data_IF_573772335422
#
_entry.id   IF_573772335422
#
_cell.length_a   1.000
_cell.length_b   1.000
_cell.length_c   1.000
_cell.angle_alpha   90.00
_cell.angle_beta   90.00
_cell.angle_gamma   90.00
#
_symmetry.space_group_name_H-M   'P 1'
#
loop_
_entity.id
_entity.type
_entity.pdbx_description
1 polymer ?
#
# COMPACT_ATOMS: atom_id res chain seq x y z
N UNK A 1 -26.01 -32.15 14.35
CA UNK A 1 -25.37 -31.71 13.02
C UNK A 1 -23.80 -31.20 13.60
N UNK A 2 -22.95 -32.18 13.99
CA UNK A 2 -21.89 -31.58 14.96
C UNK A 2 -20.43 -32.03 13.81
N UNK A 3 -21.07 -31.14 12.57
CA UNK A 3 -19.50 -30.85 11.79
C UNK A 3 -17.99 -30.68 12.73
N UNK A 4 -17.77 -31.60 11.91
CA UNK A 4 -15.67 -31.91 12.27
C UNK A 4 -15.33 -29.93 11.92
N UNK A 5 -15.10 -30.05 13.42
CA UNK A 5 -14.08 -28.24 12.88
C UNK A 5 -12.99 -28.44 13.12
N UNK A 6 -12.50 -28.16 12.02
CA UNK A 6 -10.92 -27.83 11.59
C UNK A 6 -10.50 -26.73 11.91
N UNK A 7 -9.32 -26.87 12.07
CA UNK A 7 -8.79 -25.45 13.06
C UNK A 7 -7.12 -25.28 11.92
N UNK A 8 -6.87 -23.64 11.72
CA UNK A 8 -5.61 -23.18 11.22
C UNK A 8 -4.51 -23.28 12.09
N UNK A 9 -3.76 -23.41 12.93
CA UNK A 9 -2.05 -23.27 12.99
C UNK A 9 -1.10 -22.36 12.33
N UNK A 10 -1.09 -20.86 11.96
CA UNK A 10 -0.53 -20.34 10.99
C UNK A 10 0.97 -19.67 12.19
N UNK A 11 1.97 -20.22 11.85
CA UNK A 11 3.31 -20.53 12.52
C UNK A 11 4.37 -19.42 11.81
N UNK A 12 4.91 -18.03 12.55
CA UNK A 12 5.60 -17.41 12.10
C UNK A 12 6.96 -17.85 11.68
N UNK A 13 8.12 -17.57 10.80
CA UNK A 13 9.35 -18.27 11.03
C UNK A 13 10.31 -18.00 11.96
N UNK A 14 10.06 -17.23 12.94
CA UNK A 14 11.32 -17.34 13.70
C UNK A 14 10.66 -17.94 15.13
N UNK A 15 9.47 -18.74 14.84
CA UNK A 15 9.17 -19.62 16.01
C UNK A 15 9.36 -21.19 15.53
N UNK A 16 10.11 -21.29 14.62
CA UNK A 16 10.49 -22.84 14.40
C UNK A 16 11.91 -22.91 15.05
N UNK A 17 12.35 -21.34 15.15
CA UNK A 17 13.68 -21.93 16.57
C UNK A 17 13.27 -22.71 17.39
N UNK A 18 12.04 -22.75 17.68
CA UNK A 18 11.65 -23.07 19.55
C UNK A 18 10.61 -23.79 19.39
N UNK A 19 10.81 -25.11 19.19
CA UNK A 19 9.61 -26.25 19.41
C UNK A 19 8.52 -25.91 20.56
N UNK A 20 9.26 -26.01 21.62
CA UNK A 20 7.66 -25.87 22.90
C UNK A 20 6.81 -24.62 23.04
N UNK A 21 6.79 -23.61 22.10
CA UNK A 21 5.64 -22.63 21.91
C UNK A 21 4.96 -23.87 20.87
N UNK A 22 5.42 -24.26 20.18
CA UNK A 22 4.10 -24.69 18.92
C UNK A 22 3.49 -25.70 19.73
N UNK A 23 4.70 -26.88 20.76
CA UNK A 23 4.02 -27.60 21.53
C UNK A 23 2.94 -27.22 22.89
N UNK A 24 3.24 -26.65 23.30
CA UNK A 24 2.46 -25.75 24.15
C UNK A 24 0.89 -24.83 23.64
N UNK A 25 1.18 -24.42 22.32
CA UNK A 25 -0.07 -23.70 21.76
C UNK A 25 -0.91 -25.25 21.30
N UNK A 26 -0.59 -26.46 20.65
CA UNK A 26 -1.16 -27.45 20.33
C UNK A 26 -2.05 -27.97 21.91
N UNK A 27 -0.92 -27.94 23.30
CA UNK A 27 -1.78 -28.42 24.19
C UNK A 27 -2.96 -27.43 24.96
N UNK A 28 -2.63 -26.32 24.18
CA UNK A 28 -3.97 -25.53 24.92
C UNK A 28 -5.25 -25.67 24.41
N UNK A 29 -6.08 -25.41 25.60
CA UNK A 29 -7.55 -25.57 25.23
C UNK A 29 -8.07 -25.03 23.87
N UNK A 30 -7.49 -23.90 23.39
CA UNK A 30 -7.61 -23.21 21.96
C UNK A 30 -7.99 -24.51 21.05
N UNK A 31 -7.12 -25.49 21.20
CA UNK A 31 -8.19 -26.36 20.02
C UNK A 31 -8.34 -27.65 20.61
N UNK A 32 -8.96 -27.97 21.42
CA UNK A 32 -9.56 -28.75 22.45
C UNK A 32 -11.11 -29.24 21.48
N UNK A 33 -11.56 -28.09 21.05
CA UNK A 33 -12.48 -28.41 20.35
C UNK A 33 -12.41 -28.74 19.07
N UNK A 34 -10.99 -29.36 18.18
CA UNK A 34 -10.85 -29.07 17.27
C UNK A 34 -10.25 -30.85 17.24
N UNK A 35 -10.72 -31.29 15.56
CA UNK A 35 -10.35 -32.73 15.08
C UNK A 35 -9.89 -32.66 14.37
N UNK A 36 -9.22 -31.66 13.50
CA UNK A 36 -7.90 -31.77 12.39
C UNK A 36 -7.67 -30.31 12.83
N UNK A 37 -6.32 -30.16 12.95
CA UNK A 37 -5.38 -29.19 13.25
C UNK A 37 -4.14 -29.27 11.40
N UNK A 38 -4.36 -28.27 10.72
CA UNK A 38 -3.74 -27.96 9.84
C UNK A 38 -2.92 -26.72 10.39
N UNK A 39 -1.30 -27.30 9.99
CA UNK A 39 0.00 -26.20 10.38
C UNK A 39 0.56 -25.39 9.25
N UNK A 40 0.98 -24.06 9.36
CA UNK A 40 1.56 -23.65 7.87
C UNK A 40 2.47 -22.89 8.23
N UNK A 41 2.94 -22.63 7.77
CA UNK A 41 4.27 -21.43 8.04
C UNK A 41 3.65 -20.04 6.79
N UNK A 42 3.77 -18.89 7.78
CA UNK A 42 3.11 -17.82 6.90
C UNK A 42 3.34 -17.56 5.47
N UNK A 43 4.84 -17.56 5.37
CA UNK A 43 5.77 -17.59 4.24
C UNK A 43 5.26 -18.32 3.28
N UNK A 44 5.30 -19.66 3.16
CA UNK A 44 4.52 -20.71 2.61
C UNK A 44 2.93 -20.31 1.81
N UNK A 45 2.45 -19.76 2.67
CA UNK A 45 1.30 -18.79 2.15
C UNK A 45 1.06 -17.68 1.64
N UNK A 46 1.89 -17.26 1.52
CA UNK A 46 2.78 -16.00 1.40
C UNK A 46 3.15 -16.06 -0.15
N UNK A 47 3.87 -16.81 -0.47
CA UNK A 47 4.39 -17.38 -1.87
C UNK A 47 3.23 -18.31 -2.67
N UNK A 48 2.14 -18.32 -1.90
CA UNK A 48 0.89 -19.27 -2.55
C UNK A 48 1.42 -20.70 -2.99
N UNK A 49 2.41 -21.16 -2.33
CA UNK A 49 2.94 -22.25 -2.59
C UNK A 49 2.06 -23.29 -1.98
N UNK A 50 0.87 -22.80 -0.86
CA UNK A 50 -0.20 -23.64 0.26
C UNK A 50 -1.40 -22.91 -0.21
N UNK A 51 -2.40 -23.35 -0.84
CA UNK A 51 -3.89 -22.58 -1.39
C UNK A 51 -4.33 -23.49 -0.10
N UNK A 52 -5.16 -22.94 0.88
CA UNK A 52 -6.41 -22.49 1.83
C UNK A 52 -7.55 -23.34 1.10
N UNK A 53 -8.23 -24.47 1.60
CA UNK A 53 -9.74 -24.83 1.32
C UNK A 53 -10.49 -23.53 1.79
N UNK A 54 -11.59 -22.62 0.78
CA UNK A 54 -12.69 -22.41 1.45
C UNK A 54 -13.44 -23.17 2.91
N UNK A 55 -14.05 -22.09 3.38
CA UNK A 55 -14.74 -22.04 4.25
C UNK A 55 -14.87 -23.32 5.45
N UNK A 56 -13.23 -23.89 5.21
CA UNK A 56 -13.42 -25.21 6.17
C UNK A 56 -12.68 -24.91 7.39
N UNK A 57 -12.30 -24.03 8.08
CA UNK A 57 -11.57 -23.93 9.33
C UNK A 57 -12.69 -22.79 10.14
N UNK A 58 -12.60 -23.34 11.31
CA UNK A 58 -13.82 -22.77 12.01
C UNK A 58 -12.77 -21.80 12.76
N UNK A 59 -11.25 -22.07 13.51
CA UNK A 59 -10.18 -21.06 14.36
C UNK A 59 -8.99 -21.40 13.25
N UNK A 60 -8.60 -19.87 13.70
CA UNK A 60 -7.23 -19.47 13.09
C UNK A 60 -6.07 -18.98 14.19
N UNK A 61 -5.14 -20.11 14.60
CA UNK A 61 -4.40 -19.06 15.53
C UNK A 61 -2.99 -18.83 14.84
N UNK A 62 -2.59 -17.40 14.96
CA UNK A 62 -1.52 -16.96 14.60
C UNK A 62 -0.49 -17.20 15.37
N UNK A 63 0.91 -17.51 15.54
CA UNK A 63 1.71 -18.01 16.54
C UNK A 63 2.99 -17.20 15.90
N UNK A 64 3.57 -15.87 16.34
CA UNK A 64 4.19 -14.98 16.83
C UNK A 64 5.10 -14.98 17.97
N UNK A 65 6.47 -14.59 18.05
CA UNK A 65 7.25 -15.01 19.55
C UNK A 65 7.23 -13.28 19.68
N UNK A 66 6.90 -12.66 18.82
CA UNK A 66 6.73 -11.24 18.41
C UNK A 66 5.86 -10.22 19.61
N UNK A 67 6.19 -9.00 20.41
CA UNK A 67 5.25 -8.37 21.34
C UNK A 67 4.33 -7.99 20.45
N UNK A 68 3.15 -7.75 21.02
CA UNK A 68 1.84 -7.11 20.28
C UNK A 68 1.84 -6.02 18.96
N UNK A 69 2.68 -5.13 19.76
CA UNK A 69 3.33 -3.75 19.01
C UNK A 69 3.78 -4.03 17.47
N UNK A 70 4.66 -4.75 17.59
CA UNK A 70 5.71 -5.25 16.75
C UNK A 70 5.41 -6.11 15.75
N UNK A 71 3.84 -7.18 15.65
CA UNK A 71 3.44 -8.10 14.78
C UNK A 71 3.60 -7.22 13.78
N UNK A 72 4.91 -8.14 12.66
CA UNK A 72 4.47 -8.22 11.15
C UNK A 72 3.49 -8.95 10.14
N UNK A 73 2.72 -8.73 9.83
CA UNK A 73 1.64 -9.43 9.32
C UNK A 73 1.10 -9.12 7.80
N UNK A 74 1.51 -9.43 6.80
CA UNK A 74 1.22 -9.33 5.31
C UNK A 74 -0.21 -9.19 5.18
N UNK A 75 -0.87 -7.88 4.98
CA UNK A 75 -2.28 -7.61 5.50
C UNK A 75 -2.94 -8.43 3.98
N UNK A 76 -2.58 -8.66 2.62
CA UNK A 76 -3.15 -9.67 1.58
C UNK A 76 -3.43 -11.13 1.82
N UNK A 77 -3.20 -11.43 3.11
CA UNK A 77 -3.37 -12.67 3.73
C UNK A 77 -4.15 -12.84 4.34
N UNK A 78 -4.90 -11.54 5.19
CA UNK A 78 -6.18 -11.36 6.23
C UNK A 78 -7.57 -12.12 4.91
N UNK A 79 -7.10 -11.06 3.46
CA UNK A 79 -8.59 -11.59 2.86
C UNK A 79 -8.67 -13.18 2.65
N UNK A 80 -7.66 -13.66 1.91
CA UNK A 80 -7.42 -15.08 1.61
C UNK A 80 -7.84 -16.34 3.11
N UNK A 81 -7.71 -15.78 4.38
CA UNK A 81 -7.75 -16.47 5.36
C UNK A 81 -9.84 -16.00 5.87
N UNK A 82 -9.68 -14.97 5.36
CA UNK A 82 -11.30 -14.41 5.66
C UNK A 82 -12.38 -15.57 4.90
N UNK A 83 -11.20 -15.73 3.29
CA UNK A 83 -11.93 -16.74 2.16
C UNK A 83 -11.81 -18.23 3.00
N UNK A 84 -11.11 -18.51 3.88
CA UNK A 84 -10.86 -20.19 3.74
C UNK A 84 -11.70 -20.43 5.41
N UNK A 85 -11.65 -19.16 6.52
CA UNK A 85 -12.86 -19.12 7.27
C UNK A 85 -14.05 -19.39 7.06
N UNK A 86 -15.31 -20.27 7.95
CA UNK A 86 -16.46 -20.44 7.93
C UNK A 86 -17.11 -19.36 8.61
N UNK A 87 -18.33 -18.87 8.22
CA UNK A 87 -19.25 -17.73 8.86
C UNK A 87 -19.32 -18.10 10.22
N UNK A 88 -19.05 -16.85 11.27
CA UNK A 88 -18.99 -17.06 12.42
C UNK A 88 -17.25 -17.77 13.23
N UNK A 89 -16.19 -17.82 12.33
CA UNK A 89 -15.18 -18.44 12.68
C UNK A 89 -14.11 -17.34 13.42
N UNK A 90 -13.83 -17.81 13.81
CA UNK A 90 -12.29 -16.86 15.44
C UNK A 90 -10.99 -16.90 14.17
N UNK A 91 -10.29 -15.62 14.84
CA UNK A 91 -8.99 -15.54 14.33
C UNK A 91 -8.05 -14.87 15.55
N UNK A 92 -7.15 -15.94 16.14
CA UNK A 92 -6.22 -15.24 17.02
C UNK A 92 -4.73 -14.70 16.91
N UNK A 93 -4.25 -13.68 17.21
CA UNK A 93 -2.77 -13.66 17.40
C UNK A 93 -2.47 -12.65 16.58
N UNK A 94 -3.45 -11.24 15.99
CA UNK A 94 -2.98 -10.27 14.88
C UNK A 94 -3.63 -9.28 16.59
N UNK A 95 -2.88 -8.11 16.15
CA UNK A 95 -2.84 -6.92 17.13
C UNK A 95 -4.18 -5.72 16.30
N UNK A 96 -4.22 -4.64 16.94
CA UNK A 96 -5.27 -3.50 17.04
C UNK A 96 -4.44 -2.90 15.84
N UNK A 97 -3.23 -2.69 15.35
CA UNK A 97 -2.69 -1.92 13.86
C UNK A 97 -3.55 -2.87 13.35
N UNK A 98 -3.96 -3.68 13.19
CA UNK A 98 -4.80 -4.35 11.75
C UNK A 98 -6.22 -4.57 11.82
N UNK A 99 -6.59 -3.77 13.22
CA UNK A 99 -7.94 -3.62 13.41
C UNK A 99 -8.81 -2.88 11.83
N UNK A 100 -8.48 -2.02 11.77
CA UNK A 100 -8.49 -1.27 9.76
C UNK A 100 -9.10 -2.42 8.71
N UNK A 101 -7.88 -3.23 8.51
CA UNK A 101 -7.93 -4.41 7.82
C UNK A 101 -9.05 -5.35 8.00
N UNK A 102 -9.00 -5.72 9.33
CA UNK A 102 -10.17 -7.18 9.69
C UNK A 102 -11.85 -6.29 9.38
N UNK A 103 -11.65 -5.22 9.76
CA UNK A 103 -12.83 -4.46 9.46
C UNK A 103 -13.52 -4.93 7.61
N UNK A 104 -12.30 -4.03 6.69
CA UNK A 104 -12.47 -4.08 5.55
C UNK A 104 -12.74 -5.31 5.32
N UNK A 105 -12.00 -6.57 5.42
CA UNK A 105 -12.74 -8.02 5.03
C UNK A 105 -13.78 -8.66 5.81
N UNK A 106 -14.76 -7.86 6.67
CA UNK A 106 -15.67 -8.22 6.83
C UNK A 106 -15.30 -8.97 9.10
N UNK A 107 -14.23 -8.83 9.33
CA UNK A 107 -14.66 -9.65 11.05
C UNK A 107 -14.88 -8.21 11.54
N UNK A 108 -15.46 -8.86 12.82
CA UNK A 108 -15.67 -8.32 14.15
C UNK A 108 -14.94 -8.29 15.20
N UNK A 109 -14.28 -7.14 15.43
CA UNK A 109 -12.97 -7.26 16.33
C UNK A 109 -13.41 -7.43 17.87
N UNK A 110 -12.75 -8.56 19.16
CA UNK A 110 -13.64 -8.78 20.27
C UNK A 110 -12.61 -8.89 20.58
N UNK A 111 -12.54 -7.31 22.03
CA UNK A 111 -11.30 -6.95 22.92
C UNK A 111 -11.48 -7.41 24.12
N UNK A 112 -12.54 -8.00 24.41
CA UNK A 112 -13.23 -7.96 25.64
C UNK A 112 -13.80 -9.25 26.34
N UNK A 113 -13.18 -10.56 25.55
CA UNK A 113 -13.74 -11.82 25.90
C UNK A 113 -12.81 -12.73 26.82
N UNK A 114 -13.32 -13.33 27.56
CA UNK A 114 -12.74 -14.39 28.61
C UNK A 114 -11.26 -15.27 27.94
N UNK A 115 -11.34 -15.35 25.97
CA UNK A 115 -10.45 -15.59 25.54
C UNK A 115 -9.67 -14.50 25.03
N UNK A 116 -9.27 -13.64 25.49
CA UNK A 116 -8.76 -12.85 25.05
C UNK A 116 -8.69 -12.16 23.65
N UNK A 117 -8.08 -11.44 23.04
CA UNK A 117 -8.05 -10.70 21.66
C UNK A 117 -8.00 -11.33 20.74
N UNK A 118 -9.40 -11.55 20.01
CA UNK A 118 -10.11 -12.13 18.61
C UNK A 118 -10.71 -11.47 17.87
N UNK A 119 -10.89 -11.83 16.48
CA UNK A 119 -11.28 -11.62 15.26
C UNK A 119 -12.89 -12.44 15.41
N UNK A 120 -13.81 -12.22 14.93
CA UNK A 120 -15.11 -13.14 14.53
C UNK A 120 -15.62 -12.58 13.61
N UNK A 121 -15.78 -13.49 12.15
CA UNK A 121 -16.16 -13.55 10.50
C UNK A 121 -17.01 -13.12 10.73
N UNK A 122 -17.64 -12.15 10.20
CA UNK A 122 -19.42 -12.17 10.00
C UNK A 122 -19.93 -12.91 9.33
N UNK A 123 -20.52 -13.85 9.57
CA UNK A 123 -21.34 -14.77 8.57
C UNK A 123 -21.77 -13.83 7.30
N UNK A 124 -21.52 -14.05 6.21
CA UNK A 124 -22.49 -14.04 4.75
C UNK A 124 -23.99 -14.21 5.19
N UNK A 125 -24.58 -13.89 6.12
CA UNK A 125 -25.85 -13.94 5.90
C UNK A 125 -26.17 -12.21 5.05
N UNK A 126 -26.74 -13.03 4.01
CA UNK A 126 -27.87 -11.96 3.35
C UNK A 126 -28.24 -11.69 4.65
N UNK A 127 -28.40 -10.65 5.06
CA UNK A 127 -28.94 -9.79 5.92
C UNK A 127 -29.63 -9.24 4.78
N UNK A 128 -31.05 -9.50 4.28
CA UNK A 128 -31.83 -8.69 3.57
C UNK A 128 -32.05 -7.19 4.02
N UNK A 129 -31.52 -6.30 2.73
CA UNK A 129 -31.47 -4.94 3.58
C UNK A 129 -32.91 -4.86 3.19
N UNK A 130 -33.69 -4.76 4.39
CA UNK A 130 -34.92 -4.44 5.02
C UNK A 130 -34.58 -2.80 4.57
N UNK A 131 -35.25 -2.43 3.28
CA UNK A 131 -35.13 -0.95 3.02
C UNK A 131 -35.94 -0.32 4.55
N UNK A 132 -34.69 0.52 4.55
CA UNK A 132 -35.40 1.37 5.94
C UNK A 132 -36.25 2.49 5.34
N UNK A 133 -37.48 2.05 5.44
CA UNK A 133 -38.51 3.61 4.96
C UNK A 133 -38.26 4.39 5.75
N UNK A 134 -37.68 5.42 5.37
CA UNK A 134 -37.76 6.76 5.67
C UNK A 134 -39.16 7.48 5.19
N UNK A 135 -40.01 7.12 6.51
CA UNK A 135 -41.37 7.63 6.49
C UNK A 135 -41.52 9.22 6.12
N UNK A 136 -41.61 9.36 4.61
CA UNK A 136 -42.84 10.81 4.19
C UNK A 136 -43.25 11.15 4.57
N UNK A 137 -43.30 12.50 5.57
CA UNK A 137 -44.22 13.38 6.09
C UNK A 137 -45.43 13.54 5.20
N UNK A 138 -46.52 12.61 5.57
CA UNK A 138 -47.54 12.79 5.04
C UNK A 138 -48.30 13.80 6.04
N UNK A 139 -48.79 15.35 4.95
CA UNK A 139 -49.76 16.15 5.15
C UNK A 139 -50.62 15.91 4.70
N UNK A 140 -51.92 15.35 5.64
CA UNK A 140 -53.48 15.00 5.39
C UNK A 140 -54.13 16.33 5.52
N UNK A 141 -54.96 17.33 4.56
CA UNK A 141 -55.68 18.47 5.29
C UNK A 141 -56.82 17.29 6.13
N UNK A 142 -57.14 17.56 7.29
CA UNK A 142 -58.08 17.74 8.46
C UNK A 142 -58.35 18.71 8.16
N UNK A 143 -59.91 19.20 7.53
CA UNK A 143 -61.07 20.17 7.81
C UNK A 143 -61.52 19.86 9.05
N UNK A 144 -61.52 20.28 10.06
CA UNK A 144 -62.03 20.10 11.39
C UNK A 144 -61.66 21.08 12.20
N UNK A 145 -62.07 22.19 12.43
CA UNK A 145 -62.31 22.76 13.67
C UNK A 145 -62.20 22.60 14.84
N UNK A 146 -61.65 23.26 15.54
CA UNK A 146 -61.67 23.81 16.80
C UNK A 146 -60.14 23.69 17.83
N UNK A 147 -59.61 24.77 17.46
CA UNK A 147 -58.82 26.02 19.27
C UNK A 147 -57.72 24.85 19.59
N UNK A 148 -56.35 25.50 19.29
CA UNK A 148 -55.53 25.62 20.28
C UNK A 148 -54.01 26.47 19.57
N UNK A 149 -53.40 27.30 20.55
CA UNK A 149 -52.48 28.41 20.17
C UNK A 149 -51.85 28.82 19.35
N UNK A 150 -51.47 29.32 18.40
CA UNK A 150 -50.25 30.32 18.21
C UNK A 150 -48.97 30.20 18.92
N UNK A 151 -48.14 29.58 18.06
CA UNK A 151 -46.71 30.10 18.18
C UNK A 151 -46.12 30.99 16.96
N UNK A 152 -45.81 32.08 16.88
CA UNK A 152 -45.57 32.75 15.30
C UNK A 152 -43.87 32.41 14.80
N UNK A 153 -44.06 32.30 13.77
CA UNK A 153 -43.03 31.77 12.73
C UNK A 153 -42.71 33.44 12.59
N UNK A 154 -41.19 33.73 11.68
CA UNK A 154 -41.10 34.40 10.94
C UNK A 154 -40.40 33.66 9.57
N UNK A 155 -41.03 33.63 8.82
CA UNK A 155 -40.84 33.32 7.12
C UNK A 155 -39.46 33.45 6.60
N UNK A 156 -38.64 32.35 6.40
CA UNK A 156 -37.07 32.34 5.19
C UNK A 156 -37.82 31.90 4.08
N UNK A 157 -37.97 32.15 3.07
CA UNK A 157 -38.59 31.51 1.92
C UNK A 157 -37.38 30.20 1.26
N UNK A 158 -37.81 29.44 1.00
CA UNK A 158 -36.76 28.47 -0.26
C UNK A 158 -37.38 28.29 -0.95
N UNK A 159 -37.02 28.84 -2.45
CA UNK A 159 -37.78 28.60 -3.47
C UNK A 159 -37.60 27.01 -3.96
N UNK A 160 -39.46 26.57 -4.57
CA UNK A 160 -39.37 25.40 -5.44
C UNK A 160 -39.07 25.96 -6.85
N UNK A 161 -38.22 24.89 -6.74
CA UNK A 161 -37.82 24.31 -8.55
C UNK A 161 -39.08 23.25 -9.19
N UNK A 162 -39.52 24.18 -9.81
CA UNK A 162 -40.65 23.29 -10.85
C UNK A 162 -39.29 22.39 -11.74
N UNK A 163 -40.03 21.29 -12.25
CA UNK A 163 -39.38 19.91 -12.84
C UNK A 163 -39.94 20.32 -14.61
N UNK A 164 -39.20 20.97 -15.27
CA UNK A 164 -39.12 21.30 -16.57
C UNK A 164 -38.60 20.18 -17.66
N UNK A 165 -39.65 20.16 -18.72
CA UNK A 165 -39.45 18.89 -19.62
C UNK A 165 -38.05 18.99 -20.55
N UNK A 166 -37.87 17.87 -21.26
CA UNK A 166 -36.85 17.86 -21.81
C UNK A 166 -36.75 18.74 -22.80
N UNK A 167 -35.13 18.38 -23.32
CA UNK A 167 -35.24 19.36 -25.22
C UNK A 167 -34.22 18.29 -25.30
N UNK A 168 -34.11 18.50 -26.74
CA UNK A 168 -33.70 17.47 -27.60
C UNK A 168 -31.80 17.60 -27.33
N UNK A 169 -31.40 16.66 -28.42
CA UNK A 169 -29.19 16.59 -27.96
C UNK A 169 -29.25 17.52 -29.17
N UNK A 170 -28.53 18.87 -28.55
CA UNK A 170 -27.90 19.50 -29.36
C UNK A 170 -25.99 19.41 -29.55
N UNK A 171 -25.16 19.20 -30.26
CA UNK A 171 -23.81 18.46 -30.30
C UNK A 171 -22.88 19.27 -29.29
N UNK A 172 -21.85 18.35 -28.89
CA UNK A 172 -21.05 18.94 -28.09
C UNK A 172 -20.53 19.69 -29.09
N UNK A 173 -19.72 20.77 -28.36
CA UNK A 173 -18.70 22.18 -28.55
C UNK A 173 -17.36 21.30 -28.93
N UNK A 174 -16.46 21.07 -30.27
CA UNK A 174 -15.18 20.94 -30.40
C UNK A 174 -14.37 22.11 -29.78
N UNK A 175 -13.42 21.63 -28.87
CA UNK A 175 -12.23 22.53 -28.33
C UNK A 175 -11.11 22.48 -28.84
N UNK A 176 -11.05 24.20 -29.88
CA UNK A 176 -9.63 23.93 -30.22
C UNK A 176 -8.47 24.27 -29.84
N UNK A 177 -7.96 23.64 -29.92
CA UNK A 177 -6.28 23.36 -28.78
C UNK A 177 -5.75 25.43 -29.49
N UNK A 178 -5.41 26.07 -28.78
CA UNK A 178 -4.75 27.25 -28.92
C UNK A 178 -2.90 26.65 -29.17
N UNK A 179 -2.60 26.89 -30.23
CA UNK A 179 -1.04 26.58 -30.93
C UNK A 179 -0.39 27.85 -29.80
N UNK A 180 0.36 27.45 -28.94
CA UNK A 180 1.75 27.83 -28.58
C UNK A 180 2.78 27.67 -29.26
N UNK A 181 3.85 29.13 -29.56
CA UNK A 181 4.68 29.57 -30.29
C UNK A 181 6.04 28.66 -30.84
N UNK A 182 6.05 28.40 -31.99
CA UNK A 182 7.44 28.23 -32.18
C UNK A 182 8.63 29.48 -31.73
N UNK A 183 9.57 29.12 -30.80
CA UNK A 183 10.67 29.31 -30.78
C UNK A 183 12.15 29.15 -30.75
N UNK A 184 12.63 29.67 -32.23
CA UNK A 184 13.57 29.55 -32.86
C UNK A 184 14.92 28.76 -32.11
N UNK A 185 15.87 27.89 -32.98
CA UNK A 185 17.14 27.59 -32.63
C UNK A 185 18.03 28.78 -33.09
N UNK A 186 18.53 29.23 -32.51
CA UNK A 186 20.03 29.88 -32.81
C UNK A 186 21.36 29.16 -31.95
N UNK A 187 22.10 28.90 -32.72
CA UNK A 187 23.54 28.33 -32.50
C UNK A 187 24.49 29.67 -32.33
N UNK A 188 25.30 29.46 -31.12
CA UNK A 188 26.87 30.43 -31.46
C UNK A 188 27.90 29.57 -30.37
N UNK A 189 28.64 29.13 -31.05
CA UNK A 189 29.67 28.87 -30.65
C UNK A 189 30.75 29.65 -30.00
N UNK A 190 30.97 29.15 -28.74
CA UNK A 190 32.43 29.88 -28.57
C UNK A 190 33.15 29.07 -27.45
N UNK A 191 33.91 28.15 -26.95
CA UNK A 191 35.04 28.19 -27.03
C UNK A 191 35.81 28.77 -25.75
N UNK A 192 36.87 27.55 -25.71
CA UNK A 192 38.04 27.46 -24.78
C UNK A 192 38.15 28.53 -23.38
N UNK A 193 38.86 27.66 -22.51
CA UNK A 193 39.39 27.73 -21.16
C UNK A 193 39.43 27.24 -20.18
N UNK A 194 40.55 26.37 -19.99
CA UNK A 194 41.34 25.42 -19.08
C UNK A 194 41.19 25.37 -18.04
N UNK A 195 41.24 24.60 -17.01
CA UNK A 195 42.02 24.55 -15.80
C UNK A 195 41.69 25.59 -14.32
N UNK A 196 41.58 24.86 -13.66
CA UNK A 196 42.02 24.95 -12.26
C UNK A 196 41.34 23.88 -11.10
N UNK A 197 42.57 23.24 -10.64
CA UNK A 197 42.47 22.42 -9.16
C UNK A 197 41.92 23.00 -8.35
N UNK A 198 41.40 22.40 -7.54
CA UNK A 198 41.73 23.10 -5.93
C UNK A 198 40.74 22.90 -5.22
N UNK A 199 40.50 21.88 -4.46
CA UNK A 199 40.10 21.64 -2.63
C UNK A 199 38.79 22.09 -2.04
N UNK A 200 38.09 21.27 -1.42
CA UNK A 200 38.32 21.41 -0.16
C UNK A 200 36.79 21.88 0.57
N UNK A 201 35.97 21.56 1.09
CA UNK A 201 35.72 20.09 2.22
C UNK A 201 34.08 20.97 2.65
N UNK A 202 33.11 20.09 2.96
CA UNK A 202 32.11 19.84 4.02
C UNK A 202 30.90 19.51 3.73
N UNK A 203 30.70 18.15 4.31
CA UNK A 203 29.47 17.26 4.04
C UNK A 203 29.66 16.34 5.72
N UNK A 204 29.11 17.26 6.48
CA UNK A 204 29.62 16.11 7.94
C UNK A 204 28.21 15.44 8.11
N UNK A 205 27.90 14.50 8.32
CA UNK A 205 26.98 13.40 8.61
C UNK A 205 27.06 12.06 8.01
N UNK A 206 28.14 11.22 8.53
CA UNK A 206 27.92 9.60 8.48
C UNK A 206 28.56 8.92 8.65
N UNK A 207 29.01 9.58 10.44
CA UNK A 207 30.27 8.46 11.48
C UNK A 207 29.07 7.47 11.95
N UNK A 208 28.22 7.48 12.18
CA UNK A 208 27.31 6.07 12.70
C UNK A 208 26.88 5.29 12.39
N UNK A 209 26.83 4.54 10.94
CA UNK A 209 26.95 3.38 10.46
C UNK A 209 28.09 2.88 10.22
N UNK A 210 29.40 3.58 10.07
CA UNK A 210 30.85 3.22 9.88
C UNK A 210 31.51 2.14 11.08
N UNK A 211 31.11 2.98 12.01
CA UNK A 211 31.52 2.86 13.95
C UNK A 211 30.79 1.47 13.87
N UNK A 212 29.06 0.79 13.57
CA UNK A 212 28.74 -0.24 13.96
C UNK A 212 29.45 -2.03 13.11
N UNK A 213 29.96 -1.42 12.15
CA UNK A 213 30.22 -2.12 11.07
C UNK A 213 31.65 -2.83 11.40
N UNK A 214 32.53 -1.92 12.37
CA UNK A 214 33.73 -2.33 12.50
C UNK A 214 34.00 -3.09 14.19
N UNK A 215 32.76 -3.14 14.88
CA UNK A 215 32.67 -3.50 15.98
C UNK A 215 32.78 -4.89 16.00
N UNK A 216 32.53 -5.51 14.78
CA UNK A 216 32.10 -7.43 14.49
C UNK A 216 33.64 -7.89 13.92
N UNK A 217 34.08 -7.33 13.91
CA UNK A 217 36.04 -7.90 13.54
C UNK A 217 36.72 -7.56 14.62
N UNK A 218 36.66 -7.10 15.74
CA UNK A 218 37.79 -7.15 16.77
C UNK A 218 37.32 -7.84 18.11
N UNK A 219 36.26 -8.27 18.10
CA UNK A 219 35.91 -9.36 19.22
C UNK A 219 36.62 -11.17 19.05
N UNK A 220 37.63 -10.98 18.26
CA UNK A 220 38.47 -12.54 17.52
C UNK A 220 39.89 -12.67 18.57
N UNK A 221 40.27 -11.50 19.01
CA UNK A 221 41.47 -11.60 20.09
C UNK A 221 41.24 -12.57 21.24
N UNK A 222 41.08 -13.89 21.16
CA UNK A 222 41.51 -14.51 22.04
C UNK A 222 40.95 -16.04 22.69
N UNK A 223 41.41 -16.67 21.33
CA UNK A 223 41.54 -18.21 21.81
C UNK A 223 42.54 -19.01 20.55
N UNK A 224 43.70 -19.40 21.46
CA UNK A 224 44.69 -20.00 20.63
C UNK A 224 44.05 -21.51 20.73
N UNK A 225 44.66 -21.91 19.90
CA UNK A 225 44.49 -22.89 19.45
C UNK A 225 43.26 -24.06 18.48
N UNK A 226 43.41 -23.23 17.01
CA UNK A 226 42.76 -23.62 15.59
C UNK A 226 44.00 -24.02 15.17
N UNK A 227 44.04 -25.28 14.45
CA UNK A 227 45.04 -25.97 13.77
C UNK A 227 45.02 -24.90 12.40
N UNK A 228 46.46 -24.12 12.27
CA UNK A 228 46.83 -23.59 10.97
C UNK A 228 46.23 -24.39 9.38
N UNK A 229 44.96 -24.09 9.12
CA UNK A 229 44.52 -24.37 7.78
C UNK A 229 45.87 -24.17 6.39
N UNK A 230 46.25 -25.17 6.07
CA UNK A 230 47.56 -25.29 5.49
C UNK A 230 47.17 -25.02 3.86
N UNK A 231 47.68 -23.73 3.61
CA UNK A 231 47.59 -23.13 1.94
C UNK A 231 47.22 -23.96 0.79
N UNK A 232 47.72 -25.06 0.70
CA UNK A 232 47.54 -26.21 -0.41
C UNK A 232 47.13 -27.01 -0.13
N UNK A 233 46.06 -27.18 0.81
CA UNK A 233 45.03 -28.12 1.05
C UNK A 233 43.72 -27.93 0.84
N UNK A 234 44.01 -26.05 0.19
CA UNK A 234 41.96 -25.40 0.20
C UNK A 234 42.05 -25.39 -1.76
N UNK A 235 43.17 -25.60 -2.07
CA UNK A 235 43.15 -25.78 -3.85
C UNK A 235 43.66 -27.07 -4.40
N UNK A 236 42.34 -28.43 -4.08
CA UNK A 236 42.04 -28.87 -5.33
C UNK A 236 42.57 -28.94 -6.26
N UNK A 237 43.45 -29.29 -6.95
CA UNK A 237 43.98 -29.37 -8.58
C UNK A 237 43.17 -30.13 -9.21
N UNK A 238 42.50 -30.89 -8.99
CA UNK A 238 40.72 -31.90 -9.27
C UNK A 238 39.96 -31.02 -9.70
N UNK A 239 39.66 -29.72 -8.67
CA UNK A 239 38.05 -28.89 -9.28
C UNK A 239 38.67 -27.39 -10.08
N UNK A 240 38.72 -27.88 -11.31
CA UNK A 240 38.74 -26.18 -12.47
C UNK A 240 37.33 -25.82 -12.17
N UNK A 241 38.00 -24.77 -11.29
CA UNK A 241 36.98 -23.69 -10.96
C UNK A 241 36.25 -23.00 -11.86
N UNK A 242 35.00 -23.09 -12.32
CA UNK A 242 34.12 -22.61 -12.85
C UNK A 242 33.46 -21.54 -12.10
N UNK A 243 34.75 -20.72 -11.28
CA UNK A 243 34.08 -19.40 -10.54
C UNK A 243 33.54 -18.59 -11.96
N UNK A 244 32.38 -18.36 -11.82
CA UNK A 244 31.69 -17.27 -12.45
C UNK A 244 32.21 -16.16 -11.83
N UNK A 245 33.29 -15.24 -12.34
CA UNK A 245 33.82 -13.90 -11.56
C UNK A 245 32.46 -12.82 -12.57
N UNK A 246 31.57 -12.90 -11.81
CA UNK A 246 30.98 -11.99 -11.99
C UNK A 246 31.40 -10.51 -11.59
N UNK A 247 32.40 -10.26 -12.66
CA UNK A 247 33.25 -8.98 -12.99
C UNK A 247 32.17 -8.09 -13.32
N UNK A 248 31.67 -7.23 -12.89
CA UNK A 248 31.54 -5.89 -12.89
C UNK A 248 32.27 -5.17 -13.58
N UNK A 249 32.57 -5.60 -15.12
CA UNK A 249 32.85 -5.38 -16.34
C UNK A 249 31.74 -4.09 -16.55
N UNK A 250 31.81 -3.10 -15.86
CA UNK A 250 31.95 -1.77 -17.70
C UNK A 250 32.05 -2.39 -18.59
N UNK A 251 31.81 -3.42 -19.30
CA UNK A 251 32.31 -3.81 -20.38
C UNK A 251 32.11 -2.39 -21.90
N UNK A 252 32.83 -1.78 -21.71
CA UNK A 252 32.82 -0.92 -22.70
C UNK A 252 31.51 -1.08 -24.17
N UNK A 253 31.74 -2.50 -24.57
CA UNK A 253 30.86 -2.86 -25.29
C UNK A 253 29.32 -2.31 -25.53
N UNK A 254 28.83 -1.19 -25.69
CA UNK A 254 27.33 -0.95 -25.82
C UNK A 254 27.09 -2.05 -26.44
N UNK A 255 25.75 -2.41 -25.97
CA UNK A 255 24.94 -3.33 -26.60
C UNK A 255 24.58 -2.32 -27.79
N UNK A 256 24.69 -2.92 -29.56
CA UNK A 256 24.46 -1.75 -30.31
C UNK A 256 23.01 -2.01 -30.56
N UNK A 257 22.42 -0.65 -30.47
CA UNK A 257 21.03 -0.70 -30.82
C UNK A 257 21.19 -1.15 -32.21
N UNK A 258 19.64 -1.63 -32.98
CA UNK A 258 18.82 -1.80 -33.68
C UNK A 258 19.51 -0.29 -34.57
N UNK A 259 19.64 0.07 -36.12
CA UNK A 259 19.55 1.51 -36.92
C UNK A 259 18.10 1.24 -36.85
N UNK A 260 17.81 2.60 -37.45
CA UNK A 260 16.29 3.49 -37.66
C UNK A 260 15.78 2.42 -38.53
N UNK A 261 16.31 1.89 -39.95
CA UNK A 261 16.27 0.94 -40.82
C UNK A 261 17.04 0.04 -40.70
N UNK A 262 17.13 -0.76 -40.17
CA UNK A 262 18.19 -1.79 -40.06
C UNK A 262 17.74 -3.33 -41.10
N UNK A 263 18.21 -3.33 -42.18
CA UNK A 263 18.25 -4.25 -43.49
C UNK A 263 18.99 -6.16 -43.10
N UNK A 264 19.34 -5.67 -41.62
CA UNK A 264 20.25 -6.22 -41.09
C UNK A 264 20.11 -7.53 -40.15
N UNK A 265 18.31 -7.79 -40.05
CA UNK A 265 18.22 -8.74 -39.25
C UNK A 265 18.32 -8.54 -37.51
N UNK A 266 18.97 -7.87 -37.50
CA UNK A 266 19.19 -7.06 -35.83
C UNK A 266 18.27 -6.64 -34.93
N UNK A 267 17.25 -6.15 -35.76
CA UNK A 267 15.69 -6.14 -34.97
C UNK A 267 14.85 -6.83 -34.92
N UNK A 268 14.94 -7.93 -35.80
CA UNK A 268 14.40 -8.86 -35.66
C UNK A 268 14.39 -9.48 -34.20
N UNK A 269 16.00 -10.29 -34.20
CA UNK A 269 16.63 -10.59 -33.22
C UNK A 269 15.99 -9.80 -31.76
N UNK A 270 16.03 -8.90 -31.72
CA UNK A 270 15.89 -7.50 -30.56
C UNK A 270 14.50 -7.80 -30.10
N UNK A 271 13.79 -8.03 -30.94
CA UNK A 271 12.13 -7.87 -30.97
C UNK A 271 11.71 -8.98 -30.52
N UNK A 272 12.27 -10.46 -31.01
CA UNK A 272 12.05 -11.54 -30.82
C UNK A 272 12.69 -11.84 -28.97
N UNK A 273 13.39 -11.29 -28.86
CA UNK A 273 14.43 -11.28 -27.34
C UNK A 273 13.31 -10.42 -26.46
N UNK A 274 12.65 -9.12 -26.64
CA UNK A 274 11.95 -9.01 -25.96
C UNK A 274 10.71 -9.29 -26.19
N UNK A 275 10.08 -9.69 -26.99
CA UNK A 275 8.71 -10.65 -26.93
C UNK A 275 8.85 -12.09 -26.13
N UNK A 276 10.21 -12.47 -26.14
CA UNK A 276 10.29 -13.56 -25.37
C UNK A 276 10.58 -13.39 -23.77
N UNK A 277 11.14 -12.53 -23.55
CA UNK A 277 11.36 -11.80 -22.27
C UNK A 277 9.81 -10.92 -21.55
N UNK A 278 8.97 -10.70 -22.51
CA UNK A 278 7.72 -10.33 -21.92
C UNK A 278 6.72 -12.06 -21.91
N UNK A 279 6.51 -12.59 -23.08
CA UNK A 279 6.20 -14.08 -22.44
C UNK A 279 6.84 -14.79 -21.52
N UNK A 280 7.82 -14.72 -21.13
CA UNK A 280 8.59 -15.23 -19.59
C UNK A 280 7.82 -14.27 -18.38
N UNK A 281 7.11 -13.47 -18.91
CA UNK A 281 7.22 -12.55 -17.58
C UNK A 281 5.19 -12.26 -17.44
N UNK A 282 4.76 -12.69 -18.55
CA UNK A 282 3.41 -13.42 -18.45
C UNK A 282 3.26 -14.26 -17.88
N UNK A 283 4.58 -15.64 -18.09
CA UNK A 283 3.94 -16.66 -17.76
C UNK A 283 4.14 -16.42 -16.22
N UNK A 284 5.20 -15.83 -15.39
CA UNK A 284 5.35 -15.86 -14.26
C UNK A 284 4.19 -14.81 -13.52
N UNK A 285 3.51 -13.82 -14.03
CA UNK A 285 2.70 -13.22 -13.48
C UNK A 285 1.09 -13.30 -13.87
N UNK A 286 0.68 -14.83 -14.54
CA UNK A 286 -0.77 -15.40 -14.64
C UNK A 286 -1.70 -15.03 -15.12
N UNK A 287 -1.54 -13.38 -15.22
CA UNK A 287 -2.93 -12.68 -15.62
C UNK A 287 -2.38 -11.20 -16.33
N UNK A 288 -2.02 -10.65 -17.05
CA UNK A 288 -1.92 -9.60 -17.49
C UNK A 288 -2.68 -8.09 -16.76
N UNK A 289 -2.12 -7.73 -16.49
CA UNK A 289 -2.16 -6.51 -15.40
C UNK A 289 -3.10 -5.32 -15.89
N UNK A 290 -4.21 -6.04 -16.37
CA UNK A 290 -5.16 -4.38 -16.85
C UNK A 290 -5.78 -3.49 -16.01
N UNK A 291 -5.03 -2.65 -15.63
CA UNK A 291 -5.61 -1.32 -15.10
C UNK A 291 -7.25 -1.12 -14.97
N UNK A 292 -7.86 -1.38 -14.46
CA UNK A 292 -9.58 -0.82 -14.56
C UNK A 292 -8.99 0.67 -14.58
N UNK A 293 -10.39 1.53 -15.94
CA UNK A 293 -10.06 2.42 -16.18
C UNK A 293 -10.27 3.75 -14.83
N UNK A 294 -10.81 3.18 -13.59
CA UNK A 294 -10.95 3.66 -12.52
C UNK A 294 -9.68 3.62 -11.80
N UNK A 295 -8.68 2.67 -12.36
CA UNK A 295 -7.75 3.14 -11.15
C UNK A 295 -6.68 3.61 -12.00
N UNK A 296 -6.63 3.99 -13.44
CA UNK A 296 -5.98 4.66 -13.88
C UNK A 296 -6.61 6.36 -13.77
N UNK A 297 -7.66 6.45 -13.81
CA UNK A 297 -8.36 8.02 -12.88
C UNK A 297 -7.47 8.08 -12.19
N UNK A 298 -7.28 7.25 -11.18
CA UNK A 298 -5.62 7.55 -10.13
C UNK A 298 -4.83 7.87 -10.21
N UNK A 299 -4.26 7.36 -11.37
CA UNK A 299 -2.76 8.00 -11.50
C UNK A 299 -3.37 9.43 -12.57
N UNK A 300 -4.21 9.21 -12.87
CA UNK A 300 -4.08 10.49 -14.20
C UNK A 300 -3.78 11.94 -13.24
N UNK A 301 -3.15 12.70 -12.99
CA UNK A 301 -2.62 13.66 -12.45
C UNK A 301 -3.20 15.14 -12.64
N UNK A 302 -3.69 15.15 -14.08
CA UNK A 302 -4.79 15.95 -14.33
C UNK A 302 -6.04 15.77 -13.90
N UNK A 303 -6.23 15.24 -13.63
CA UNK A 303 -7.85 15.60 -13.23
C UNK A 303 -8.74 16.27 -12.06
N UNK A 304 -8.49 17.09 -11.44
CA UNK A 304 -9.19 17.81 -10.48
C UNK A 304 -10.29 16.88 -9.42
N UNK A 305 -9.66 16.50 -8.62
CA UNK A 305 -10.78 15.95 -7.98
C UNK A 305 -10.60 15.06 -6.89
N UNK A 306 -9.18 14.72 -6.37
CA UNK A 306 -8.80 13.89 -5.42
C UNK A 306 -7.24 14.00 -4.61
N UNK A 307 -7.26 14.80 -3.87
CA UNK A 307 -5.53 15.14 -3.45
C UNK A 307 -5.52 14.35 -2.47
N UNK A 308 -5.03 13.07 -2.66
CA UNK A 308 -3.87 12.18 -1.41
C UNK A 308 -2.52 12.20 -1.31
N UNK A 309 -2.88 13.70 -0.86
CA UNK A 309 -1.25 13.88 -0.62
C UNK A 309 -1.43 15.18 0.35
N UNK A 310 -0.35 15.46 0.69
CA UNK A 310 -1.01 16.85 2.05
C UNK A 310 -0.78 18.38 1.42
N UNK A 311 -1.00 18.76 0.29
CA UNK A 311 -1.01 20.20 -0.80
C UNK A 311 -2.38 20.22 -1.07
N UNK A 312 -2.65 21.45 -0.22
CA UNK A 312 -4.37 21.49 -0.51
C UNK A 312 -5.22 22.25 0.39
N UNK A 313 -4.76 22.17 1.74
CA UNK A 313 -5.29 22.67 2.85
C UNK A 313 -4.67 24.39 3.11
N UNK A 314 -3.92 24.56 2.10
CA UNK A 314 -2.48 25.79 2.47
C UNK A 314 -4.07 27.05 2.89
N UNK A 315 -5.35 27.22 3.01
CA UNK A 315 -6.14 28.24 2.86
C UNK A 315 -6.38 28.10 4.49
N UNK A 316 -6.15 26.79 5.85
CA UNK A 316 -6.84 26.96 6.62
C UNK A 316 -5.65 27.75 7.66
N UNK A 317 -4.62 28.01 7.27
CA UNK A 317 -3.69 28.88 7.84
C UNK A 317 -2.39 28.06 7.85
N UNK A 318 -0.85 28.22 9.00
CA UNK A 318 0.25 28.22 8.83
C UNK A 318 0.56 26.72 9.07
N UNK A 319 -0.40 26.14 9.94
CA UNK A 319 -0.29 24.58 10.27
C UNK A 319 -0.55 23.51 9.03
N UNK A 320 -0.91 23.75 8.09
CA UNK A 320 -1.15 23.25 7.15
C UNK A 320 0.03 24.04 5.96
N UNK A 321 0.48 24.72 5.83
CA UNK A 321 1.11 25.34 4.32
C UNK A 321 2.73 24.61 4.83
N UNK A 322 3.12 23.82 4.07
CA UNK A 322 4.65 23.76 3.73
C UNK A 322 5.44 24.65 4.03
N UNK A 323 7.09 24.45 4.09
CA UNK A 323 7.76 25.69 4.46
C UNK A 323 7.80 26.41 3.45
N UNK A 324 8.07 26.42 2.19
CA UNK A 324 7.97 26.91 1.30
C UNK A 324 7.03 27.61 0.76
N UNK A 325 5.63 27.95 1.71
CA UNK A 325 4.50 28.41 0.96
C UNK A 325 4.44 30.03 1.25
N UNK A 326 4.52 30.64 0.15
CA UNK A 326 4.85 32.14 0.01
C UNK A 326 3.50 33.27 0.68
N UNK A 327 3.09 32.06 1.41
CA UNK A 327 1.31 32.71 2.45
C UNK A 327 1.90 32.50 3.75
N UNK A 328 2.94 31.58 4.10
CA UNK A 328 3.67 31.53 5.52
C UNK A 328 3.14 32.59 6.17
N UNK A 329 2.27 32.65 7.38
CA UNK A 329 2.68 34.10 8.35
C UNK A 329 1.42 35.47 8.01
N UNK A 330 0.35 34.95 7.20
CA UNK A 330 -0.68 35.59 6.59
C UNK A 330 -1.78 34.75 7.74
N UNK A 331 -2.92 35.46 7.22
CA UNK A 331 -3.74 35.03 8.27
C UNK A 331 -4.53 33.91 7.26
N UNK A 332 -5.54 32.81 7.67
CA UNK A 332 -6.38 31.58 7.20
C UNK A 332 -7.46 33.15 6.07
N UNK A 333 -7.63 32.27 4.94
CA UNK A 333 -7.93 32.64 3.76
C UNK A 333 -9.04 31.52 3.59
N UNK A 334 -10.16 32.21 2.82
CA UNK A 334 -10.96 31.00 1.94
C UNK A 334 -10.68 31.72 0.08
N UNK A 335 -10.30 30.44 -0.49
CA UNK A 335 -10.21 31.21 -1.98
C UNK A 335 -11.43 31.63 -2.49
N UNK A 336 -10.83 32.92 -3.22
CA UNK A 336 -11.76 33.77 -3.81
C UNK A 336 -12.50 35.02 -2.26
N UNK A 337 -11.75 35.08 -1.22
CA UNK A 337 -12.00 36.30 -0.04
C UNK A 337 -11.40 37.22 -0.66
N UNK A 338 -11.58 38.81 -1.44
CA UNK A 338 -10.21 39.48 -1.45
C UNK A 338 -10.05 40.22 0.04
N UNK A 339 -8.02 40.01 -0.78
CA UNK A 339 -7.88 40.09 0.70
C UNK A 339 -7.46 42.03 0.91
N UNK A 340 -8.29 42.25 2.02
CA UNK A 340 -8.52 43.45 2.31
C UNK A 340 -6.43 43.72 3.30
N UNK A 341 -5.59 44.58 2.33
CA UNK A 341 -4.24 45.07 2.80
C UNK A 341 -4.27 46.17 3.98
N UNK A 342 -5.39 46.35 4.04
CA UNK A 342 -5.46 47.70 5.42
C UNK A 342 -4.96 47.05 6.87
N UNK A 343 -4.74 46.05 7.22
CA UNK A 343 -4.16 45.61 8.58
C UNK A 343 -3.18 45.49 8.17
N UNK A 344 -2.17 45.19 6.54
CA UNK A 344 -0.80 44.89 6.92
C UNK A 344 0.12 46.02 6.81
N UNK A 345 -0.06 47.43 6.94
CA UNK A 345 0.35 48.47 7.16
C UNK A 345 0.94 49.58 8.51
N UNK A 346 0.15 48.25 9.23
CA UNK A 346 0.76 48.61 10.68
C UNK A 346 1.83 48.06 11.08
N UNK A 347 2.39 47.25 10.93
CA UNK A 347 3.43 46.15 11.34
C UNK A 347 4.77 47.17 9.79
N UNK A 348 4.76 47.51 9.20
CA UNK A 348 5.91 48.47 8.34
C UNK A 348 6.69 49.40 8.59
#
# INVERSE_FOLDING_TARGET
MSGEKSSLLLIHPAVTTTPELVESVKKSNVFADSSKLDQFLVNKLNDSSVQLEDEKYSLVYYLTPEKESEIQFPTKLIAVLAQSLRGGGRLFGLSDVYKIDALINGFEVVNSGEQGYHWVKKGTAHTQTAPVALRPKRNTPSGGSKSLPIFAKPSFALPAFKKAEKPKPTGLPTFKKPESPRASVVAEDLDDGDELDGMNEDDSNSDELTASKSKFFDDVAGQDSADSIDEDDLVDDAEKSAITVVTCGKTKTRRRKACKDCTCGLKEAEAQEADAARAAQDRILGKPVKFDEQELTEIDFTIQGKKVGGCGSCSLGDAFRCSGCPYLGLPAFKPGQPISLDTIADDL
#
